data_IF_201954639803
#
_entry.id   IF_201954639803
#
_cell.length_a   1.000
_cell.length_b   1.000
_cell.length_c   1.000
_cell.angle_alpha   90.00
_cell.angle_beta   90.00
_cell.angle_gamma   90.00
#
_symmetry.space_group_name_H-M   'P 1'
#
loop_
_entity.id
_entity.type
_entity.pdbx_description
1 polymer ?
#
# COMPACT_ATOMS: atom_id res chain seq x y z
N UNK A 1 4.03 -16.15 -8.13
CA UNK A 1 3.20 -15.56 -9.35
C UNK A 1 2.10 -16.76 -9.79
N UNK A 2 1.70 -17.50 -9.30
CA UNK A 2 0.76 -18.65 -9.52
C UNK A 2 -0.41 -18.19 -8.71
N UNK A 3 -0.32 -17.64 -7.60
CA UNK A 3 -1.29 -16.84 -6.76
C UNK A 3 -1.94 -15.69 -7.78
N UNK A 4 -1.23 -15.24 -8.31
CA UNK A 4 -2.14 -13.78 -9.63
C UNK A 4 -2.75 -14.35 -10.41
N UNK A 5 -1.92 -15.58 -11.19
CA UNK A 5 -2.82 -16.21 -12.87
C UNK A 5 -3.66 -16.60 -12.38
N UNK A 6 -4.01 -17.24 -11.34
CA UNK A 6 -4.86 -18.76 -10.92
C UNK A 6 -6.45 -17.59 -10.89
N UNK A 7 -6.91 -16.37 -10.40
CA UNK A 7 -7.26 -15.82 -10.10
C UNK A 7 -8.09 -15.45 -11.83
N UNK A 8 -7.08 -14.86 -12.03
CA UNK A 8 -7.48 -14.41 -13.89
C UNK A 8 -7.88 -15.52 -14.65
N UNK A 9 -7.36 -16.41 -15.06
CA UNK A 9 -7.57 -17.40 -15.41
C UNK A 9 -8.85 -18.30 -15.32
N UNK A 10 -9.44 -18.17 -13.61
CA UNK A 10 -10.95 -18.48 -13.81
C UNK A 10 -11.52 -17.27 -13.70
N UNK A 11 -10.98 -16.39 -14.16
CA UNK A 11 -12.10 -15.41 -14.94
C UNK A 11 -12.43 -15.36 -16.30
N UNK A 12 -11.28 -15.34 -16.39
CA UNK A 12 -11.25 -15.25 -18.17
C UNK A 12 -12.08 -16.46 -18.83
N UNK A 13 -11.59 -17.84 -18.36
CA UNK A 13 -11.74 -19.08 -19.12
C UNK A 13 -11.11 -19.20 -20.01
N UNK A 14 -9.83 -18.39 -20.37
CA UNK A 14 -9.29 -18.53 -21.59
C UNK A 14 -7.93 -18.70 -21.46
N UNK A 15 -7.11 -19.65 -21.82
CA UNK A 15 -5.61 -19.41 -22.00
C UNK A 15 -4.87 -18.01 -22.61
N UNK A 16 -5.19 -18.11 -23.34
CA UNK A 16 -4.66 -17.04 -24.65
C UNK A 16 -5.34 -15.18 -23.84
N UNK A 17 -5.82 -15.22 -23.45
CA UNK A 17 -7.05 -13.82 -23.00
C UNK A 17 -5.93 -13.80 -21.27
N UNK A 18 -6.03 -14.79 -20.21
CA UNK A 18 -5.43 -14.50 -19.41
C UNK A 18 -3.74 -14.49 -19.29
N UNK A 19 -3.09 -15.09 -20.31
CA UNK A 19 -1.77 -14.88 -20.54
C UNK A 19 -1.35 -13.33 -20.70
N UNK A 20 -2.48 -12.54 -22.23
CA UNK A 20 -2.34 -11.55 -22.34
C UNK A 20 -2.83 -10.09 -20.85
N UNK A 21 -3.62 -10.69 -20.26
CA UNK A 21 -3.86 -9.73 -18.95
C UNK A 21 -2.77 -10.23 -18.18
N UNK A 22 -2.50 -11.36 -17.65
CA UNK A 22 -1.28 -11.43 -16.90
C UNK A 22 0.05 -10.66 -17.48
N UNK A 23 0.28 -10.86 -18.84
CA UNK A 23 1.24 -10.13 -18.74
C UNK A 23 1.11 -8.67 -18.92
N UNK A 24 0.20 -8.56 -19.26
CA UNK A 24 -0.05 -7.02 -18.74
C UNK A 24 -0.43 -6.36 -17.53
N UNK A 25 -0.67 -6.64 -16.83
CA UNK A 25 -0.68 -7.05 -14.92
C UNK A 25 0.82 -7.38 -14.59
N UNK A 26 1.41 -8.20 -15.07
CA UNK A 26 3.40 -8.03 -14.84
C UNK A 26 3.89 -6.59 -15.63
N UNK A 27 3.29 -5.94 -16.41
CA UNK A 27 4.17 -4.93 -16.88
C UNK A 27 3.76 -3.90 -16.26
N UNK A 28 2.51 -3.21 -15.86
CA UNK A 28 2.03 -2.48 -15.10
C UNK A 28 2.34 -2.65 -13.89
N UNK A 29 1.97 -3.81 -13.26
CA UNK A 29 2.01 -3.82 -11.57
C UNK A 29 3.71 -4.19 -11.50
N UNK A 30 4.72 -3.96 -12.18
CA UNK A 30 5.92 -4.75 -11.75
C UNK A 30 6.12 -4.40 -10.17
N UNK A 31 5.80 -3.04 -9.95
CA UNK A 31 6.48 -2.33 -8.38
C UNK A 31 5.29 -3.20 -7.49
N UNK A 32 4.20 -3.98 -7.87
CA UNK A 32 2.97 -4.51 -6.84
C UNK A 32 2.99 -6.01 -6.85
N UNK A 33 3.29 -6.63 -8.26
CA UNK A 33 3.29 -8.17 -8.62
C UNK A 33 4.77 -8.78 -8.30
N UNK A 34 5.73 -7.86 -8.79
CA UNK A 34 7.36 -8.59 -8.80
C UNK A 34 7.97 -7.16 -8.00
N UNK A 35 8.12 -7.00 -6.53
CA UNK A 35 8.49 -5.87 -6.43
C UNK A 35 10.28 -6.14 -6.76
N UNK A 36 11.35 -5.13 -6.81
CA UNK A 36 12.62 -5.87 -6.39
C UNK A 36 12.70 -5.23 -5.08
N UNK A 37 14.01 -5.66 -4.70
CA UNK A 37 14.10 -5.84 -3.05
C UNK A 37 14.04 -4.13 -3.10
N UNK A 38 14.51 -3.61 -3.73
CA UNK A 38 14.52 -1.95 -3.65
C UNK A 38 12.90 -1.40 -3.86
N UNK A 39 12.30 -2.11 -4.94
CA UNK A 39 10.91 -1.72 -4.82
C UNK A 39 9.56 -1.54 -3.46
N UNK A 40 10.25 -2.93 -3.04
CA UNK A 40 9.76 -3.52 -1.58
C UNK A 40 10.16 -2.38 -0.38
N UNK A 41 11.14 -2.57 -0.14
CA UNK A 41 12.09 -1.13 0.41
C UNK A 41 11.20 0.34 0.77
N UNK A 42 10.98 0.31 -0.53
CA UNK A 42 10.55 2.22 -1.25
C UNK A 42 9.12 2.28 -0.66
N UNK A 43 8.00 0.92 -0.73
CA UNK A 43 6.80 0.74 -0.62
C UNK A 43 6.40 0.74 1.12
N UNK A 44 7.55 0.29 1.64
CA UNK A 44 7.80 -0.06 3.39
C UNK A 44 7.85 1.25 3.99
N UNK A 45 8.91 2.23 2.98
CA UNK A 45 9.48 3.37 3.20
C UNK A 45 7.71 4.28 3.61
N UNK A 46 7.09 4.31 2.18
CA UNK A 46 6.15 4.90 2.33
C UNK A 46 5.08 4.60 3.25
N UNK A 47 4.91 3.23 3.56
CA UNK A 47 3.76 2.96 4.52
C UNK A 47 4.07 3.26 5.94
N UNK A 48 5.58 3.60 6.21
CA UNK A 48 6.37 3.55 7.42
C UNK A 48 5.54 5.48 7.75
N UNK A 49 5.99 6.37 6.42
CA UNK A 49 5.53 7.82 6.58
C UNK A 49 3.98 7.74 6.24
N UNK A 50 3.26 7.38 6.06
CA UNK A 50 1.90 7.08 5.82
C UNK A 50 1.23 6.60 7.27
N UNK A 51 1.68 5.75 7.67
CA UNK A 51 1.66 5.71 8.87
C UNK A 51 1.80 6.37 10.31
N UNK A 52 3.03 7.35 9.93
CA UNK A 52 3.29 8.25 10.78
C UNK A 52 2.67 9.16 11.34
N UNK A 53 1.82 10.07 9.90
CA UNK A 53 1.01 11.19 9.73
C UNK A 53 -0.37 10.35 10.08
N UNK A 54 -0.71 9.45 9.35
CA UNK A 54 -2.23 9.21 9.39
C UNK A 54 -2.59 8.12 10.53
N UNK A 55 -1.72 7.83 11.26
CA UNK A 55 -2.18 6.46 12.69
C UNK A 55 -1.21 6.90 13.24
N UNK A 56 -1.30 7.85 14.20
CA UNK A 56 0.20 8.37 14.80
C UNK A 56 0.31 7.65 16.56
N UNK A 57 -0.73 7.34 16.56
CA UNK A 57 -1.19 6.28 18.03
C UNK A 57 -0.68 4.51 17.67
N UNK A 58 -0.81 4.21 16.59
CA UNK A 58 -0.35 3.02 16.01
C UNK A 58 1.37 3.12 15.59
N UNK A 59 2.05 4.40 15.09
CA UNK A 59 3.26 4.75 15.26
C UNK A 59 4.03 4.84 15.80
N UNK A 60 3.47 5.19 17.55
CA UNK A 60 3.93 5.37 18.24
C UNK A 60 4.37 3.84 19.07
N UNK A 61 3.25 3.50 19.04
CA UNK A 61 3.19 1.54 19.75
C UNK A 61 4.69 1.23 18.49
N UNK A 62 4.43 1.25 17.70
CA UNK A 62 5.63 0.58 16.62
C UNK A 62 7.09 1.14 16.98
N UNK A 63 7.07 2.49 17.10
CA UNK A 63 8.40 3.01 17.74
C UNK A 63 8.81 2.32 18.91
N UNK A 64 8.07 1.56 19.81
CA UNK A 64 7.71 1.28 21.07
C UNK A 64 8.66 0.09 21.15
N UNK A 65 8.59 -0.69 19.90
CA UNK A 65 8.84 -2.59 19.75
C UNK A 65 10.05 -2.53 19.01
N UNK A 66 11.19 -3.22 18.87
CA UNK A 66 12.89 -3.16 18.17
C UNK A 66 11.66 -3.90 16.68
N UNK A 67 12.34 -3.63 15.83
CA UNK A 67 11.83 -4.00 14.49
C UNK A 67 10.34 -3.86 14.27
N UNK A 68 9.54 -2.88 14.75
CA UNK A 68 8.23 -3.41 14.60
C UNK A 68 8.31 -2.15 13.66
N UNK A 69 8.82 -1.35 13.09
CA UNK A 69 9.14 -0.27 12.17
C UNK A 69 9.55 -0.82 10.78
N UNK A 70 10.02 -1.30 10.75
CA UNK A 70 10.17 -2.72 9.50
C UNK A 70 8.83 -3.33 8.76
N UNK A 71 7.62 -3.59 9.42
CA UNK A 71 6.64 -3.38 8.87
C UNK A 71 6.56 -4.86 8.21
N UNK A 72 7.47 -6.04 8.52
CA UNK A 72 7.64 -7.55 8.04
C UNK A 72 6.25 -8.31 7.71
N UNK A 73 5.15 -7.46 8.64
CA UNK A 73 3.56 -8.66 8.84
C UNK A 73 3.06 -7.85 7.54
N UNK A 74 3.56 -6.54 6.58
CA UNK A 74 2.93 -5.88 5.53
C UNK A 74 3.91 -6.73 3.85
N UNK A 75 4.78 -7.21 4.05
CA UNK A 75 5.66 -7.40 3.01
C UNK A 75 4.70 -8.89 2.46
N UNK A 76 3.99 -9.61 2.90
CA UNK A 76 3.22 -10.41 2.26
C UNK A 76 2.01 -9.52 1.17
N UNK A 77 1.57 -8.75 2.01
CA UNK A 77 0.68 -8.25 1.56
C UNK A 77 0.93 -7.64 0.15
N UNK A 78 1.93 -6.63 0.21
CA UNK A 78 2.47 -5.99 -0.91
C UNK A 78 2.92 -7.00 -2.23
N UNK A 79 3.73 -8.01 -1.78
CA UNK A 79 4.33 -9.39 -2.64
C UNK A 79 2.92 -9.95 -3.68
N UNK A 80 1.82 -9.97 -2.84
CA UNK A 80 0.99 -10.71 -3.35
C UNK A 80 -0.43 -9.82 -3.84
N UNK A 81 -0.58 -8.67 -3.65
CA UNK A 81 -1.33 -7.87 -3.82
C UNK A 81 -2.65 -8.04 -3.29
N UNK A 82 -2.52 -8.62 -1.73
CA UNK A 82 -3.42 -9.01 -0.48
C UNK A 82 -4.45 -10.22 -0.90
N UNK A 83 -3.85 -11.26 -1.93
CA UNK A 83 -4.19 -12.45 -2.79
C UNK A 83 -4.56 -13.46 -1.51
N UNK A 84 -3.88 -13.37 -0.91
CA UNK A 84 -3.77 -14.69 0.69
C UNK A 84 -4.50 -14.00 1.73
N UNK A 85 -4.98 -12.44 1.67
CA UNK A 85 -5.60 -12.02 2.80
C UNK A 85 -7.31 -12.33 2.55
N UNK A 86 -7.46 -11.96 1.17
CA UNK A 86 -8.68 -11.55 1.10
C UNK A 86 -9.88 -13.15 0.30
N UNK A 87 -10.30 -13.34 0.11
CA UNK A 87 -11.38 -14.33 -0.64
C UNK A 87 -11.08 -14.08 -2.12
N UNK A 88 -10.74 -14.78 -3.12
CA UNK A 88 -10.59 -14.39 -4.95
C UNK A 88 -11.51 -13.02 -5.16
N UNK A 89 -12.95 -13.35 -5.11
CA UNK A 89 -13.99 -12.36 -5.49
C UNK A 89 -13.67 -10.58 -4.88
N UNK A 90 -13.66 -11.05 -3.59
CA UNK A 90 -12.74 -9.57 -2.79
C UNK A 90 -11.87 -9.32 -3.35
N UNK A 91 -10.49 -9.77 -3.44
CA UNK A 91 -9.31 -9.96 -3.98
C UNK A 91 -9.52 -9.07 -5.42
N UNK A 92 -10.27 -9.39 -6.13
CA UNK A 92 -10.33 -9.26 -7.56
C UNK A 92 -10.76 -7.92 -7.57
N UNK A 93 -11.92 -7.24 -6.68
CA UNK A 93 -12.81 -6.01 -6.38
C UNK A 93 -11.40 -5.26 -6.30
N UNK A 94 -10.52 -5.28 -5.28
CA UNK A 94 -9.45 -4.91 -4.82
C UNK A 94 -8.75 -4.41 -5.59
N UNK A 95 -7.75 -5.25 -6.94
CA UNK A 95 -7.44 -5.46 -7.94
C UNK A 95 -8.02 -4.28 -9.02
N UNK A 96 -9.04 -4.23 -9.13
CA UNK A 96 -9.69 -3.56 -10.33
C UNK A 96 -9.64 -1.95 -9.75
N UNK A 97 -9.99 -1.83 -8.07
CA UNK A 97 -10.13 -0.32 -7.83
C UNK A 97 -8.60 0.11 -7.39
N UNK A 98 -7.46 -1.04 -7.57
CA UNK A 98 -5.96 -0.33 -8.03
C UNK A 98 -5.50 -0.13 -9.24
N UNK A 99 -5.97 -1.09 -10.39
CA UNK A 99 -5.31 -0.78 -11.61
C UNK A 99 -6.85 0.25 -12.30
N UNK A 100 -7.25 1.07 -11.49
CA UNK A 100 -8.29 2.14 -12.18
C UNK A 100 -7.45 3.27 -11.93
N UNK A 101 -6.61 3.59 -10.80
CA UNK A 101 -5.14 4.59 -11.12
C UNK A 101 -6.17 5.75 -10.32
N UNK A 102 -7.18 5.37 -9.65
CA UNK A 102 -7.47 6.41 -9.70
C UNK A 102 -6.82 7.48 -8.37
N UNK A 103 -6.67 8.87 -8.81
CA UNK A 103 -5.25 9.99 -8.17
C UNK A 103 -4.37 9.34 -7.26
N UNK A 104 -4.22 8.16 -7.93
CA UNK A 104 -3.00 7.59 -7.01
C UNK A 104 -2.41 5.97 -7.88
N UNK A 105 -1.53 6.16 -8.21
CA UNK A 105 -1.10 4.24 -8.65
C UNK A 105 -0.90 4.01 -7.93
N UNK A 106 -0.49 4.24 -6.55
CA UNK A 106 0.04 3.46 -5.07
C UNK A 106 -1.30 2.99 -4.23
N UNK A 107 -2.59 2.65 -4.87
CA UNK A 107 -3.72 2.66 -4.06
C UNK A 107 -3.31 1.39 -3.20
N UNK A 108 -3.10 0.25 -3.26
CA UNK A 108 -2.49 -0.64 -2.85
C UNK A 108 -1.48 -0.53 -1.49
N UNK A 109 -0.81 0.60 -1.08
CA UNK A 109 -0.47 0.53 -0.03
C UNK A 109 -1.76 1.51 1.03
N UNK A 110 -2.49 2.47 0.55
CA UNK A 110 -3.78 2.93 1.09
C UNK A 110 -4.75 1.63 1.57
N UNK A 111 -4.96 0.00 0.70
CA UNK A 111 -5.46 -0.88 1.31
C UNK A 111 -4.46 -1.45 2.35
N UNK A 112 -3.60 -1.12 2.48
CA UNK A 112 -2.38 -1.91 3.66
C UNK A 112 -2.56 -1.13 4.65
N UNK A 113 -2.67 0.38 4.54
CA UNK A 113 -2.87 1.28 5.76
C UNK A 113 -3.90 1.28 6.16
N UNK A 114 -5.20 0.78 5.38
CA UNK A 114 -6.54 0.52 5.99
C UNK A 114 -6.68 -0.64 6.86
N UNK A 115 -5.94 -1.43 6.69
CA UNK A 115 -5.74 -2.76 7.37
C UNK A 115 -5.39 -2.42 8.63
N UNK A 116 -4.27 -1.64 8.65
CA UNK A 116 -3.61 -1.06 9.82
C UNK A 116 -4.28 -0.39 10.73
N UNK A 117 -4.80 0.79 9.69
CA UNK A 117 -5.90 1.78 10.74
C UNK A 117 -7.39 0.59 11.46
N UNK A 118 -7.62 -0.25 11.06
CA UNK A 118 -8.72 -0.90 11.71
C UNK A 118 -8.36 -1.47 12.59
N UNK A 119 -7.38 -2.33 12.64
CA UNK A 119 -6.67 -3.33 13.50
C UNK A 119 -5.41 -2.72 14.33
N UNK A 120 -5.63 -1.62 14.07
CA UNK A 120 -4.64 -0.62 15.40
C UNK A 120 -4.68 -0.86 16.42
N UNK A 121 -6.37 -0.75 17.01
CA UNK A 121 -6.24 -0.55 18.32
C UNK A 121 -6.40 -1.72 19.31
N UNK A 122 -6.74 -2.87 18.44
CA UNK A 122 -6.51 -4.34 18.91
C UNK A 122 -4.94 -4.66 19.35
N UNK A 123 -3.60 -4.21 18.51
CA UNK A 123 -2.67 -4.29 18.77
C UNK A 123 -2.03 -3.50 19.91
N UNK A 124 -2.69 -1.83 20.16
CA UNK A 124 -2.10 -1.30 20.67
C UNK A 124 -2.76 -1.69 22.58
N UNK A 125 -3.96 -2.38 22.54
CA UNK A 125 -4.41 -2.24 23.68
C UNK A 125 -3.86 -3.83 24.13
N UNK A 126 -3.44 -4.73 23.68
CA UNK A 126 -3.00 -6.02 23.82
C UNK A 126 -0.90 -5.61 24.33
N UNK A 127 -0.82 -4.47 23.52
CA UNK A 127 0.34 -4.39 23.56
C UNK A 127 1.54 -5.23 22.66
N UNK A 128 1.08 -5.40 21.92
CA UNK A 128 1.84 -6.72 20.70
C UNK A 128 3.58 -6.40 20.48
N UNK A 129 3.91 -7.10 20.55
CA UNK A 129 5.50 -7.64 20.22
C UNK A 129 5.22 -7.99 19.26
N UNK A 130 6.65 -7.37 17.75
CA UNK A 130 6.43 -7.18 16.98
C UNK A 130 6.66 -8.80 16.26
N UNK A 131 6.65 -9.79 16.78
CA UNK A 131 6.54 -11.20 16.29
C UNK A 131 5.04 -11.24 16.69
N UNK A 132 4.57 -11.01 17.43
CA UNK A 132 3.08 -11.00 17.89
C UNK A 132 2.04 -10.31 16.94
N UNK A 133 2.70 -9.35 16.64
CA UNK A 133 1.82 -8.42 15.44
C UNK A 133 1.96 -8.78 13.87
N UNK A 134 2.93 -9.70 14.13
CA UNK A 134 3.33 -10.58 12.38
C UNK A 134 1.96 -11.51 12.78
N UNK A 135 2.21 -12.98 13.69
CA UNK A 135 1.27 -13.53 14.25
C UNK A 135 -0.36 -12.78 14.07
N UNK A 136 -0.63 -11.66 14.62
CA UNK A 136 -2.13 -11.78 14.83
C UNK A 136 -2.41 -11.07 13.33
N UNK A 137 -1.97 -10.31 12.12
CA UNK A 137 -2.04 -9.90 11.27
C UNK A 137 -2.18 -11.54 10.41
N UNK A 138 -1.31 -12.18 10.47
CA UNK A 138 -1.64 -13.49 9.67
C UNK A 138 -2.83 -14.38 10.36
N UNK A 139 -3.06 -13.80 11.27
CA UNK A 139 -4.58 -15.02 11.65
C UNK A 139 -5.79 -13.99 11.16
N UNK A 140 -5.33 -12.79 10.89
CA UNK A 140 -6.76 -12.38 10.22
C UNK A 140 -6.80 -12.40 8.53
N UNK A 141 -6.06 -13.25 8.10
CA UNK A 141 -6.51 -13.79 6.87
C UNK A 141 -7.32 -14.17 6.75
N UNK A 142 -7.95 -14.23 5.53
CA UNK A 142 -9.40 -14.51 4.85
C UNK A 142 -10.63 -14.15 5.85
N UNK A 143 -10.01 -13.67 7.20
CA UNK A 143 -11.09 -13.12 7.84
C UNK A 143 -11.54 -11.32 7.78
N UNK A 144 -10.93 -10.75 7.43
CA UNK A 144 -11.09 -9.59 7.16
C UNK A 144 -12.62 -8.92 6.52
N UNK A 145 -13.12 -7.98 6.47
CA UNK A 145 -14.32 -7.63 5.81
C UNK A 145 -13.48 -6.58 4.80
N UNK A 146 -13.56 -7.22 3.38
CA UNK A 146 -13.32 -6.71 2.24
C UNK A 146 -13.65 -5.22 2.07
N UNK A 147 -15.51 -4.63 1.92
CA UNK A 147 -15.74 -3.96 1.89
C UNK A 147 -15.36 -2.40 2.76
N UNK A 148 -15.42 -2.86 4.12
CA UNK A 148 -14.60 -2.16 5.78
C UNK A 148 -13.31 -1.46 4.64
N UNK A 149 -12.36 -2.60 4.62
CA UNK A 149 -11.14 -1.96 4.24
C UNK A 149 -11.32 -0.91 3.01
N UNK A 150 -11.92 -1.62 1.95
CA UNK A 150 -11.81 -1.00 0.38
C UNK A 150 -12.76 0.67 1.02
N UNK A 151 -13.82 0.70 1.64
CA UNK A 151 -13.94 2.09 2.06
C UNK A 151 -12.90 2.89 2.85
N UNK A 152 -12.62 2.28 3.74
CA UNK A 152 -11.40 3.04 4.57
C UNK A 152 -10.38 3.07 4.03
N UNK A 153 -9.39 2.64 3.37
CA UNK A 153 -8.39 3.08 1.71
C UNK A 153 -8.89 3.93 1.38
N UNK A 154 -10.42 4.02 0.34
CA UNK A 154 -10.38 5.34 0.14
C UNK A 154 -11.15 6.76 0.58
N UNK A 155 -11.01 6.42 1.69
CA UNK A 155 -11.73 7.37 2.88
C UNK A 155 -9.64 8.28 3.14
N UNK A 156 -9.01 7.20 3.62
CA UNK A 156 -7.63 7.32 3.67
C UNK A 156 -7.02 7.86 2.40
N UNK A 157 -7.15 7.80 1.24
CA UNK A 157 -6.86 8.37 0.03
C UNK A 157 -7.05 9.44 -0.47
N UNK A 158 -8.39 10.10 0.08
CA UNK A 158 -8.89 11.10 -0.15
C UNK A 158 -8.39 12.27 1.02
N UNK A 159 -8.12 12.22 2.41
CA UNK A 159 -7.42 12.74 3.15
C UNK A 159 -6.46 13.73 2.93
N UNK A 160 -5.13 12.14 2.65
CA UNK A 160 -3.86 12.12 2.00
C UNK A 160 -4.28 13.37 0.80
N UNK A 161 -5.12 13.41 -0.15
CA UNK A 161 -5.15 14.27 -0.95
C UNK A 161 -5.40 15.90 -0.67
N UNK A 162 -6.05 15.73 0.56
CA UNK A 162 -6.07 17.25 1.33
C UNK A 162 -4.90 17.65 2.02
N UNK A 163 -3.91 16.78 2.16
CA UNK A 163 -2.74 17.82 2.82
C UNK A 163 -2.31 18.37 1.78
N UNK A 164 -2.20 19.42 2.88
CA UNK A 164 -1.20 20.68 1.97
C UNK A 164 0.32 20.93 1.88
N UNK A 165 0.85 19.61 3.65
CA UNK A 165 2.23 19.60 3.46
C UNK A 165 2.40 18.48 3.55
N UNK A 166 2.93 17.87 2.73
CA UNK A 166 3.81 16.87 2.84
C UNK A 166 5.55 16.52 2.89
N UNK A 167 5.66 15.46 4.00
CA UNK A 167 7.55 15.35 3.65
C UNK A 167 8.05 14.50 2.42
N UNK A 168 8.94 15.05 1.85
CA UNK A 168 9.65 14.86 0.40
C UNK A 168 9.79 13.43 0.87
N UNK A 169 9.39 12.18 1.48
CA UNK A 169 9.76 10.60 1.65
C UNK A 169 8.06 10.42 1.37
N UNK A 170 7.70 11.06 0.49
CA UNK A 170 6.02 10.61 0.61
C UNK A 170 5.90 11.54 -1.37
N UNK A 171 6.74 12.39 -1.45
CA UNK A 171 6.45 12.63 -3.44
C UNK A 171 6.19 12.21 -3.83
N UNK A 172 6.77 10.86 -4.25
CA UNK A 172 6.46 9.51 -5.21
C UNK A 172 4.88 9.09 -5.30
N UNK A 173 4.19 9.47 -3.95
CA UNK A 173 2.75 8.98 -3.93
C UNK A 173 1.99 10.23 -4.52
N UNK A 174 2.28 11.25 -4.63
CA UNK A 174 1.95 12.55 -5.82
C UNK A 174 2.13 12.83 -7.01
N UNK A 175 3.04 11.68 -7.68
CA UNK A 175 3.20 11.34 -9.07
C UNK A 175 2.21 10.45 -9.53
N UNK A 176 1.41 11.27 -10.94
CA UNK A 176 0.69 9.67 -11.63
C UNK A 176 1.31 9.56 -12.59
N UNK A 177 1.38 8.61 -12.71
CA UNK A 177 1.68 7.66 -14.37
C UNK A 177 1.09 7.57 -15.15
N UNK A 178 0.46 8.69 -15.73
CA UNK A 178 -0.26 9.10 -16.89
C UNK A 178 -0.85 10.46 -17.00
N UNK A 179 -1.61 10.67 -18.01
CA UNK A 179 -2.32 12.07 -18.34
C UNK A 179 -3.59 11.66 -17.62
N UNK A 180 -4.12 11.99 -16.38
CA UNK A 180 -5.24 11.73 -15.59
C UNK A 180 -5.86 13.05 -16.19
N UNK A 181 -6.59 13.10 -17.67
CA UNK A 181 -7.58 13.64 -18.23
C UNK A 181 -9.13 14.23 -17.32
N UNK A 182 -9.10 13.78 -16.11
CA UNK A 182 -10.14 13.97 -15.36
C UNK A 182 -9.62 14.64 -13.53
N UNK A 183 -8.29 14.41 -13.31
CA UNK A 183 -8.11 14.71 -11.98
C UNK A 183 -7.04 16.22 -12.19
N UNK A 184 -7.78 16.74 -10.90
CA UNK A 184 -6.80 18.24 -10.58
C UNK A 184 -5.28 17.53 -9.59
N UNK A 185 -4.43 18.06 -10.32
CA UNK A 185 -2.84 17.88 -9.64
C UNK A 185 -3.29 17.72 -8.22
N UNK A 186 -2.91 16.79 -7.49
CA UNK A 186 -2.27 16.67 -6.29
C UNK A 186 -0.81 17.72 -5.87
N UNK A 187 -0.86 19.03 -6.08
CA UNK A 187 0.30 19.85 -5.52
C UNK A 187 0.38 20.83 -3.84
N UNK A 188 0.82 19.45 -3.05
CA UNK A 188 1.30 20.01 -1.56
C UNK A 188 2.27 20.53 -1.76
N UNK A 189 2.60 21.44 -0.75
CA UNK A 189 4.04 21.85 -0.49
C UNK A 189 4.93 20.79 0.35
N UNK A 190 5.80 20.52 0.02
CA UNK A 190 6.97 19.58 0.25
C UNK A 190 7.77 20.56 1.22
N UNK A 191 8.16 19.18 2.34
CA UNK A 191 9.11 19.53 3.46
C UNK A 191 10.05 18.35 3.40
N UNK A 192 11.51 19.10 3.14
CA UNK A 192 12.61 18.12 3.49
C UNK A 192 12.51 18.04 4.71
N UNK A 193 12.56 17.08 5.41
CA UNK A 193 13.09 16.78 7.10
C UNK A 193 13.96 15.64 7.48
N UNK A 194 14.53 15.43 7.97
CA UNK A 194 15.48 15.03 7.99
C UNK A 194 16.89 14.64 7.32
N UNK A 195 17.33 15.70 6.78
CA UNK A 195 18.12 16.05 5.72
C UNK A 195 18.73 17.32 6.25
N UNK A 196 19.94 17.54 7.54
CA UNK A 196 20.50 18.84 8.05
C UNK A 196 21.39 18.89 6.93
N UNK A 197 22.14 18.18 6.44
CA UNK A 197 23.66 18.70 5.71
C UNK A 197 23.74 18.42 4.60
N UNK A 198 22.59 17.39 3.89
CA UNK A 198 23.03 16.41 2.39
C UNK A 198 21.70 17.24 1.47
N UNK A 199 22.01 16.85 0.09
CA UNK A 199 21.00 16.90 -1.02
C UNK A 199 19.76 16.36 -0.42
N UNK A 200 18.49 16.87 -0.69
CA UNK A 200 17.34 15.98 -0.38
C UNK A 200 17.34 14.45 -1.28
N UNK A 201 17.54 13.69 -0.81
CA UNK A 201 17.67 11.98 -1.67
C UNK A 201 16.01 12.21 -2.53
N UNK A 202 14.94 12.49 -2.21
CA UNK A 202 14.32 12.43 -3.03
C UNK A 202 13.73 14.23 -3.77
N UNK A 203 14.68 14.99 -4.42
CA UNK A 203 14.82 15.97 -5.01
C UNK A 203 14.33 15.50 -6.51
N UNK A 204 15.05 14.94 -6.56
CA UNK A 204 14.79 13.80 -8.20
C UNK A 204 13.21 13.34 -8.45
N UNK A 205 12.58 13.28 -7.19
CA UNK A 205 11.20 12.84 -7.11
C UNK A 205 9.80 14.03 -7.86
N UNK A 206 11.06 15.37 -7.58
CA UNK A 206 10.10 16.49 -7.67
C UNK A 206 10.58 16.89 -9.20
N UNK A 207 11.57 16.52 -10.10
CA UNK A 207 11.57 17.18 -11.46
C UNK A 207 10.61 16.45 -12.10
#
# INVERSE_FOLDING_TARGET
MSDLLAPLLAELNSEIEAFWCFAGLMQRSVAVCTPTDTDMDRNLCYLRELVRIMVPDFYAHLQKHADALELLFCHRWILLCLKREFPTEIALIMWEACWVNYLTDHFHLFLCLAIMCVYADDVIAQDLRTDEMLLHFSSLAMYMDGNVILRKARGLLHHFRQLVRLPCTLAGLCRQCGPGMWDSTHDPVIECVGHEDTPCPYLNNYE
#
